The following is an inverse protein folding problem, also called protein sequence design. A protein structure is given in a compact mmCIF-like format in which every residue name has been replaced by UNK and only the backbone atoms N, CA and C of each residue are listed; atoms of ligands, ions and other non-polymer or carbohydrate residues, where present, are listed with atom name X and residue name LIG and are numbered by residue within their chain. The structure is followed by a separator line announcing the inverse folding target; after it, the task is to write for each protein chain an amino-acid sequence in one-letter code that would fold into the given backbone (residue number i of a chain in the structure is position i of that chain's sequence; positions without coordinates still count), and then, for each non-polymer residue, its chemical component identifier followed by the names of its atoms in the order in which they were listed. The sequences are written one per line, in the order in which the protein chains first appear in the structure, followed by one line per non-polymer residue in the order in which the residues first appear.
data_IF_032758425851
#
_entry.id   IF_032758425851
#
_cell.length_a   1.000
_cell.length_b   1.000
_cell.length_c   1.000
_cell.angle_alpha   90.00
_cell.angle_beta   90.00
_cell.angle_gamma   90.00
#
_symmetry.space_group_name_H-M   'P 1'
#
loop_
_entity.id
_entity.type
_entity.pdbx_description
1 polymer ?
#
# COMPACT_ATOMS: atom_id res chain seq x y z
N UNK A 1 31.20 -22.35 -10.48
CA UNK A 1 32.09 -20.96 -10.31
C UNK A 1 33.30 -21.15 -11.42
N UNK A 2 32.91 -19.42 -12.06
CA UNK A 2 34.54 -19.45 -13.03
C UNK A 2 35.75 -19.34 -12.72
N UNK A 3 36.93 -20.25 -13.20
CA UNK A 3 37.48 -20.55 -12.21
C UNK A 3 39.25 -21.02 -14.14
N UNK A 4 39.01 -20.82 -14.80
CA UNK A 4 39.40 -20.70 -16.02
C UNK A 4 39.71 -19.47 -16.66
N UNK A 5 41.20 -19.57 -16.92
CA UNK A 5 41.90 -18.20 -17.33
C UNK A 5 42.26 -18.55 -19.23
N UNK A 6 41.52 -17.74 -20.12
CA UNK A 6 41.99 -18.09 -21.76
C UNK A 6 42.83 -17.16 -21.84
N UNK A 7 44.28 -17.46 -22.68
CA UNK A 7 44.83 -16.86 -23.11
C UNK A 7 44.93 -16.63 -24.58
N UNK A 8 44.54 -15.69 -24.74
CA UNK A 8 44.82 -15.48 -26.52
C UNK A 8 45.92 -14.34 -27.19
N UNK A 9 46.99 -15.08 -27.73
CA UNK A 9 47.99 -14.42 -28.22
C UNK A 9 48.23 -15.47 -29.41
N UNK A 10 48.77 -14.82 -30.67
CA UNK A 10 49.19 -15.95 -31.92
C UNK A 10 50.63 -15.97 -32.18
N UNK A 11 51.73 -15.96 -30.52
CA UNK A 11 52.53 -16.59 -30.71
C UNK A 11 52.88 -17.57 -29.79
N UNK A 12 53.08 -18.44 -30.27
CA UNK A 12 53.20 -20.10 -28.85
C UNK A 12 53.73 -19.46 -27.50
N UNK A 13 54.91 -18.87 -27.99
CA UNK A 13 55.86 -18.67 -26.72
C UNK A 13 55.09 -17.60 -26.20
N UNK A 14 54.85 -16.58 -26.01
CA UNK A 14 53.82 -15.53 -25.40
C UNK A 14 52.86 -16.43 -24.44
N UNK A 15 52.08 -17.89 -25.32
CA UNK A 15 50.97 -18.22 -24.26
C UNK A 15 51.70 -19.42 -22.98
N UNK A 16 52.81 -19.95 -23.96
CA UNK A 16 53.62 -20.84 -22.86
C UNK A 16 54.21 -19.79 -22.19
N UNK A 17 54.53 -18.64 -21.33
CA UNK A 17 54.66 -18.19 -20.27
C UNK A 17 53.78 -17.73 -20.12
N UNK A 18 52.70 -16.96 -20.48
CA UNK A 18 51.35 -16.66 -19.73
C UNK A 18 50.78 -18.21 -18.83
N UNK A 19 51.01 -18.99 -19.72
CA UNK A 19 50.35 -20.34 -19.14
C UNK A 19 51.24 -20.56 -17.84
N UNK A 20 53.06 -20.73 -18.02
CA UNK A 20 53.82 -21.46 -16.89
C UNK A 20 53.05 -19.93 -15.71
N UNK A 21 52.88 -19.08 -15.85
CA UNK A 21 52.91 -18.08 -15.07
C UNK A 21 51.46 -18.11 -13.99
N UNK A 22 50.48 -19.06 -14.92
CA UNK A 22 48.83 -18.81 -14.15
C UNK A 22 48.60 -20.30 -13.85
N UNK A 23 49.34 -21.03 -14.44
CA UNK A 23 48.84 -22.62 -14.34
C UNK A 23 48.55 -23.34 -13.20
N UNK A 24 49.90 -22.65 -11.81
CA UNK A 24 49.75 -22.62 -10.33
C UNK A 24 48.42 -22.38 -9.77
N UNK A 25 47.78 -21.47 -10.10
CA UNK A 25 46.50 -21.17 -9.31
C UNK A 25 45.37 -21.12 -10.39
N UNK A 26 45.51 -21.16 -11.79
CA UNK A 26 44.24 -21.47 -12.98
C UNK A 26 44.61 -22.43 -13.65
N UNK A 27 43.32 -22.84 -13.57
CA UNK A 27 43.24 -24.05 -14.96
C UNK A 27 43.40 -22.83 -16.51
N UNK A 28 44.26 -23.21 -17.20
CA UNK A 28 44.50 -22.64 -18.24
C UNK A 28 43.49 -22.96 -19.78
N UNK A 29 43.11 -22.24 -20.37
CA UNK A 29 43.07 -22.37 -21.78
C UNK A 29 43.61 -21.62 -22.53
N UNK A 30 43.98 -22.19 -24.12
CA UNK A 30 44.99 -21.40 -24.82
C UNK A 30 44.41 -21.08 -26.17
N UNK A 31 44.11 -20.20 -27.03
CA UNK A 31 43.38 -19.61 -28.55
C UNK A 31 44.52 -19.19 -29.06
N UNK A 32 44.85 -19.45 -30.07
CA UNK A 32 46.08 -19.31 -31.35
C UNK A 32 46.09 -17.95 -32.23
N UNK A 33 44.91 -17.18 -31.74
CA UNK A 33 44.16 -16.05 -32.83
C UNK A 33 42.55 -15.68 -32.09
N UNK A 34 42.06 -14.55 -32.85
CA UNK A 34 41.13 -14.04 -32.61
C UNK A 34 40.09 -15.17 -32.73
N UNK A 35 39.62 -15.72 -34.04
CA UNK A 35 38.63 -17.13 -34.11
C UNK A 35 38.88 -17.75 -33.21
N UNK A 36 39.53 -18.40 -33.01
CA UNK A 36 38.88 -19.80 -31.61
C UNK A 36 39.10 -19.16 -30.35
N UNK A 37 39.49 -17.84 -30.30
CA UNK A 37 39.10 -16.82 -29.00
C UNK A 37 37.51 -16.94 -28.86
N UNK A 38 37.14 -16.03 -30.08
CA UNK A 38 35.59 -16.14 -29.68
C UNK A 38 34.61 -17.60 -29.88
N UNK A 39 35.25 -18.53 -30.58
CA UNK A 39 34.81 -20.18 -30.07
C UNK A 39 34.87 -20.41 -29.17
N UNK A 40 36.05 -20.40 -28.71
CA UNK A 40 36.28 -20.61 -26.72
C UNK A 40 35.65 -20.06 -26.03
N UNK A 41 35.51 -18.81 -25.85
CA UNK A 41 34.76 -18.05 -25.26
C UNK A 41 32.76 -18.53 -25.33
N UNK A 42 32.53 -18.73 -26.03
CA UNK A 42 31.03 -18.99 -26.82
C UNK A 42 30.87 -20.03 -26.17
N UNK A 43 31.52 -21.08 -25.52
CA UNK A 43 31.71 -22.77 -25.64
C UNK A 43 32.09 -22.79 -23.79
N UNK A 44 32.91 -21.89 -23.45
CA UNK A 44 33.67 -22.23 -22.00
C UNK A 44 32.96 -20.86 -21.41
N UNK A 45 31.99 -20.38 -21.75
CA UNK A 45 31.68 -18.90 -20.99
C UNK A 45 31.48 -18.72 -19.45
N UNK A 46 30.69 -20.09 -19.16
CA UNK A 46 30.62 -20.02 -17.99
C UNK A 46 31.57 -20.22 -16.71
N UNK A 47 32.51 -20.69 -17.45
CA UNK A 47 34.50 -21.38 -16.68
C UNK A 47 35.07 -20.61 -17.00
N UNK A 48 34.97 -19.76 -17.64
CA UNK A 48 36.28 -18.71 -17.73
C UNK A 48 36.46 -17.45 -16.97
N UNK A 49 36.83 -17.22 -16.24
CA UNK A 49 37.14 -15.93 -14.84
C UNK A 49 37.85 -14.78 -15.63
N UNK A 50 38.60 -14.60 -16.66
CA UNK A 50 39.50 -13.48 -17.36
C UNK A 50 39.87 -14.02 -18.67
N UNK A 51 39.52 -13.08 -19.63
CA UNK A 51 40.09 -13.49 -21.02
C UNK A 51 41.61 -12.66 -20.63
N UNK A 52 42.55 -12.96 -21.45
CA UNK A 52 44.15 -12.27 -21.38
C UNK A 52 44.20 -12.23 -22.95
N UNK A 53 44.31 -11.33 -23.67
CA UNK A 53 44.19 -11.04 -24.75
C UNK A 53 45.06 -9.79 -25.36
N UNK A 54 46.21 -10.33 -26.41
CA UNK A 54 46.91 -9.58 -27.56
C UNK A 54 45.92 -9.10 -27.92
N UNK A 55 46.18 -7.81 -28.27
CA UNK A 55 45.64 -6.50 -29.64
C UNK A 55 45.72 -6.87 -30.87
N UNK A 56 47.13 -7.49 -31.24
CA UNK A 56 47.97 -7.48 -32.67
C UNK A 56 47.63 -9.01 -32.93
N UNK A 57 47.33 -9.60 -33.93
CA UNK A 57 46.93 -11.08 -34.14
C UNK A 57 46.38 -11.03 -35.76
N UNK A 58 46.80 -12.03 -36.31
CA UNK A 58 46.86 -12.37 -38.35
C UNK A 58 45.05 -12.47 -37.93
N UNK A 59 44.31 -11.97 -39.05
CA UNK A 59 42.70 -12.27 -39.61
C UNK A 59 41.96 -11.59 -38.39
N UNK A 60 41.77 -12.29 -36.95
CA UNK A 60 40.65 -11.53 -36.19
C UNK A 60 41.59 -11.07 -34.97
N UNK A 61 41.78 -9.18 -35.02
CA UNK A 61 42.57 -9.07 -34.05
C UNK A 61 41.80 -8.89 -32.73
N UNK A 62 42.81 -8.84 -31.64
CA UNK A 62 42.00 -8.47 -30.40
C UNK A 62 40.75 -7.47 -30.40
N UNK A 63 40.51 -6.56 -30.97
CA UNK A 63 39.46 -5.20 -31.15
C UNK A 63 38.40 -6.15 -31.48
N UNK A 64 38.30 -7.19 -32.84
CA UNK A 64 37.08 -7.86 -33.41
C UNK A 64 36.55 -8.64 -32.33
N UNK A 65 38.26 -9.69 -31.26
CA UNK A 65 37.06 -10.26 -30.43
C UNK A 65 36.41 -9.24 -29.21
N UNK A 66 36.78 -8.17 -28.94
CA UNK A 66 36.26 -7.41 -27.70
C UNK A 66 35.01 -6.61 -28.26
N UNK A 67 34.52 -6.78 -29.74
CA UNK A 67 33.84 -6.62 -30.26
C UNK A 67 32.26 -7.27 -30.08
N UNK A 68 33.02 -8.61 -30.84
CA UNK A 68 31.84 -9.99 -30.53
C UNK A 68 31.83 -9.92 -29.08
N UNK A 69 32.79 -10.10 -27.93
CA UNK A 69 32.39 -10.09 -26.54
C UNK A 69 31.28 -8.96 -26.30
N UNK A 70 31.17 -8.31 -26.90
CA UNK A 70 30.82 -6.33 -26.68
C UNK A 70 28.92 -6.97 -27.30
N UNK A 71 28.78 -7.40 -28.37
CA UNK A 71 27.59 -7.83 -28.92
C UNK A 71 27.04 -8.64 -28.25
N UNK A 72 27.85 -9.76 -27.73
CA UNK A 72 27.36 -11.09 -26.81
C UNK A 72 27.10 -10.32 -25.91
N UNK A 73 26.90 -9.19 -25.34
CA UNK A 73 26.96 -9.05 -23.91
C UNK A 73 27.86 -10.15 -22.37
N UNK A 74 29.07 -10.63 -23.46
CA UNK A 74 30.09 -11.27 -22.60
C UNK A 74 30.89 -10.31 -21.37
N UNK A 75 31.66 -9.46 -22.07
CA UNK A 75 31.79 -7.90 -21.19
C UNK A 75 31.40 -7.99 -20.12
N UNK A 76 30.10 -8.05 -19.91
CA UNK A 76 29.52 -7.99 -18.51
C UNK A 76 29.62 -9.03 -17.44
N UNK A 77 30.00 -10.21 -17.69
CA UNK A 77 30.46 -11.21 -16.95
C UNK A 77 32.16 -11.63 -16.97
N UNK A 78 32.37 -11.81 -17.89
CA UNK A 78 33.82 -12.21 -17.96
C UNK A 78 34.81 -11.16 -18.57
N UNK A 79 35.38 -10.61 -17.57
CA UNK A 79 36.90 -9.47 -17.13
C UNK A 79 37.51 -9.40 -18.85
N UNK A 80 38.16 -8.57 -19.48
CA UNK A 80 39.37 -8.62 -20.24
C UNK A 80 40.47 -7.91 -19.92
N UNK A 81 41.42 -8.53 -19.82
CA UNK A 81 42.83 -8.11 -19.71
C UNK A 81 43.33 -8.50 -20.74
N UNK A 82 44.04 -6.72 -21.73
CA UNK A 82 44.67 -7.00 -22.59
C UNK A 82 45.90 -6.76 -22.24
N UNK A 83 46.99 -7.55 -23.32
CA UNK A 83 48.76 -8.17 -22.62
C UNK A 83 49.06 -7.08 -24.45
N UNK A 84 49.56 -6.08 -24.63
CA UNK A 84 49.81 -5.47 -25.93
C UNK A 84 51.49 -4.86 -25.64
N UNK A 85 52.03 -4.96 -26.70
CA UNK A 85 53.26 -3.45 -26.96
C UNK A 85 53.03 -2.69 -27.09
N UNK A 86 51.80 -2.52 -27.60
CA UNK A 86 51.57 -0.70 -27.82
C UNK A 86 50.75 -0.03 -26.57
N UNK A 87 51.69 1.39 -26.76
CA UNK A 87 51.67 1.90 -25.29
C UNK A 87 50.92 3.37 -25.61
N UNK A 88 50.09 3.78 -26.73
CA UNK A 88 49.80 4.52 -27.69
C UNK A 88 47.83 5.41 -26.31
N UNK A 89 48.19 6.42 -25.77
CA UNK A 89 46.90 6.51 -24.73
C UNK A 89 45.73 6.21 -25.78
N UNK A 90 45.58 6.33 -26.72
CA UNK A 90 44.58 6.58 -27.84
C UNK A 90 43.92 5.40 -28.04
N UNK A 91 44.61 4.01 -27.75
CA UNK A 91 44.28 2.69 -27.86
C UNK A 91 44.16 2.06 -26.72
N UNK A 92 45.29 2.72 -25.46
CA UNK A 92 44.22 2.32 -24.05
C UNK A 92 43.19 2.87 -23.92
N UNK A 93 42.40 4.02 -24.24
CA UNK A 93 41.28 4.98 -23.90
C UNK A 93 39.97 4.25 -24.90
N UNK A 94 39.99 4.14 -26.07
CA UNK A 94 39.32 2.79 -27.01
C UNK A 94 39.06 1.61 -26.22
N UNK A 95 40.08 0.95 -25.85
CA UNK A 95 39.67 -0.41 -25.14
C UNK A 95 38.52 -0.57 -23.70
N UNK A 96 39.23 0.47 -22.89
CA UNK A 96 38.15 0.84 -21.69
C UNK A 96 37.26 1.35 -22.36
N UNK A 97 36.43 2.13 -23.27
CA UNK A 97 35.45 2.60 -23.70
C UNK A 97 34.91 1.31 -24.82
N UNK A 98 35.53 0.73 -25.39
CA UNK A 98 34.68 -1.04 -25.36
C UNK A 98 34.60 -2.39 -24.21
N UNK A 99 34.96 -1.53 -22.75
CA UNK A 99 34.66 -2.23 -21.79
C UNK A 99 35.94 -3.25 -20.78
N UNK A 100 37.20 -3.19 -21.38
CA UNK A 100 38.52 -3.65 -21.31
C UNK A 100 38.31 -3.78 -19.68
N UNK A 101 38.51 -4.78 -18.57
CA UNK A 101 39.23 -4.30 -17.28
C UNK A 101 40.05 -3.54 -16.77
N UNK A 102 41.59 -4.24 -17.58
CA UNK A 102 42.97 -3.70 -17.16
C UNK A 102 43.89 -3.91 -18.14
N UNK A 103 44.84 -3.33 -18.09
CA UNK A 103 45.89 -3.69 -19.42
C UNK A 103 47.42 -4.18 -18.69
N UNK A 104 48.09 -4.74 -19.33
CA UNK A 104 49.41 -5.60 -18.91
C UNK A 104 50.31 -5.00 -20.19
N UNK A 105 51.42 -4.46 -19.90
CA UNK A 105 52.70 -3.99 -21.21
C UNK A 105 53.61 -4.77 -21.29
N UNK A 106 53.83 -5.10 -22.60
CA UNK A 106 54.96 -6.18 -22.88
C UNK A 106 56.38 -5.36 -23.01
N UNK A 107 57.07 -5.48 -22.48
CA UNK A 107 57.55 -7.17 -22.01
C UNK A 107 57.13 -6.79 -20.39
N UNK A 108 56.15 -7.98 -20.08
CA UNK A 108 55.58 -8.34 -18.74
C UNK A 108 56.34 -8.59 -17.48
N UNK A 109 56.44 -8.85 -16.42
CA UNK A 109 56.45 -9.38 -15.32
C UNK A 109 55.98 -9.85 -14.51
N UNK A 110 56.75 -11.35 -14.57
CA UNK A 110 55.56 -12.61 -13.95
C UNK A 110 54.59 -11.77 -12.63
N UNK A 111 54.73 -11.39 -11.71
CA UNK A 111 54.34 -10.99 -10.71
C UNK A 111 52.92 -9.93 -10.60
N UNK A 112 53.60 -8.94 -11.63
CA UNK A 112 52.37 -8.39 -12.22
C UNK A 112 51.08 -8.60 -12.76
N UNK A 113 51.61 -9.68 -14.09
CA UNK A 113 50.44 -10.70 -14.33
C UNK A 113 49.84 -11.42 -13.27
N UNK A 114 50.41 -12.21 -12.16
CA UNK A 114 49.67 -12.94 -11.51
C UNK A 114 48.71 -11.77 -10.52
N UNK A 115 49.20 -10.92 -10.02
CA UNK A 115 48.33 -9.91 -9.82
C UNK A 115 47.44 -8.90 -10.07
N UNK A 116 47.55 -8.90 -11.15
CA UNK A 116 46.45 -8.29 -11.81
C UNK A 116 45.25 -9.66 -12.57
N UNK A 117 45.76 -10.48 -12.92
CA UNK A 117 44.85 -11.69 -12.95
C UNK A 117 43.85 -12.30 -11.76
N UNK A 118 44.73 -12.17 -10.57
CA UNK A 118 43.96 -12.31 -8.77
C UNK A 118 43.03 -11.21 -8.93
N UNK A 119 43.80 -10.20 -9.05
CA UNK A 119 42.50 -8.82 -8.82
C UNK A 119 41.02 -8.71 -9.31
N UNK A 120 41.39 -8.85 -10.95
CA UNK A 120 40.44 -9.08 -11.73
C UNK A 120 39.41 -9.93 -10.80
N UNK A 121 40.07 -11.43 -11.16
CA UNK A 121 38.79 -12.44 -11.15
C UNK A 121 38.59 -12.34 -9.47
N UNK A 122 39.32 -12.28 -8.74
CA UNK A 122 38.31 -11.69 -7.40
C UNK A 122 37.54 -10.61 -7.45
N UNK A 123 37.53 -9.40 -8.10
CA UNK A 123 36.85 -8.27 -8.48
C UNK A 123 35.51 -8.65 -8.72
N UNK A 124 35.38 -9.22 -10.09
CA UNK A 124 34.29 -9.79 -10.35
C UNK A 124 33.57 -11.33 -9.91
N UNK A 125 34.49 -11.88 -9.16
CA UNK A 125 33.61 -13.53 -8.19
C UNK A 125 32.85 -12.18 -7.26
N UNK A 126 33.24 -11.15 -6.80
CA UNK A 126 32.68 -10.68 -5.79
C UNK A 126 31.62 -9.78 -6.18
N UNK A 127 32.00 -9.30 -7.57
CA UNK A 127 30.26 -8.42 -8.10
C UNK A 127 29.39 -9.04 -8.34
N UNK A 128 29.92 -10.97 -9.19
CA UNK A 128 28.63 -11.31 -9.15
C UNK A 128 28.05 -12.01 -8.36
N UNK A 129 28.23 -12.52 -7.26
CA UNK A 129 28.09 -12.72 -6.03
C UNK A 129 26.86 -11.77 -5.31
N UNK A 130 27.91 -10.07 -5.23
CA UNK A 130 26.84 -9.46 -4.86
C UNK A 130 25.14 -9.09 -5.59
N UNK A 131 25.69 -9.14 -7.11
CA UNK A 131 24.44 -9.05 -8.09
C UNK A 131 23.35 -10.11 -7.85
N UNK A 132 23.58 -11.61 -7.58
CA UNK A 132 22.84 -12.73 -6.99
C UNK A 132 22.02 -12.41 -6.11
N UNK A 133 23.33 -11.84 -4.60
CA UNK A 133 22.65 -11.83 -3.30
C UNK A 133 21.85 -10.52 -3.36
N UNK A 134 21.74 -9.50 -4.06
CA UNK A 134 20.97 -8.51 -4.25
C UNK A 134 19.59 -8.75 -5.36
N UNK A 135 19.63 -9.46 -6.37
CA UNK A 135 18.61 -10.30 -6.58
C UNK A 135 17.57 -11.12 -6.02
N UNK A 136 18.68 -11.68 -5.32
CA UNK A 136 17.49 -13.10 -4.29
C UNK A 136 17.07 -12.06 -3.52
N UNK A 137 17.43 -11.08 -2.52
CA UNK A 137 16.72 -10.39 -1.43
C UNK A 137 16.18 -9.32 -2.03
N UNK A 138 15.80 -8.97 -3.09
CA UNK A 138 14.90 -8.09 -3.56
C UNK A 138 13.83 -9.12 -4.03
N UNK A 139 13.99 -9.87 -4.37
CA UNK A 139 12.60 -11.32 -4.66
C UNK A 139 12.09 -11.29 -3.52
N UNK A 140 12.80 -11.88 -2.39
CA UNK A 140 12.12 -11.92 -1.17
C UNK A 140 11.50 -10.75 -0.15
N UNK A 141 11.91 -9.68 -0.42
CA UNK A 141 11.30 -8.57 0.41
C UNK A 141 10.23 -8.06 -0.71
N UNK A 142 9.96 -8.32 -2.00
CA UNK A 142 8.77 -8.43 -2.99
C UNK A 142 7.67 -8.95 -2.47
N UNK A 143 7.89 -10.12 -2.12
CA UNK A 143 7.05 -11.06 -1.44
C UNK A 143 6.72 -10.69 -0.28
N UNK A 144 7.57 -9.94 0.64
CA UNK A 144 7.00 -10.12 2.09
C UNK A 144 6.38 -8.32 1.70
N UNK A 145 6.58 -7.96 0.99
CA UNK A 145 5.90 -6.73 0.99
C UNK A 145 4.13 -7.13 0.93
N UNK A 146 4.17 -7.67 -0.49
CA UNK A 146 3.19 -8.30 -1.12
C UNK A 146 1.95 -9.18 0.46
N UNK A 147 2.73 -9.45 0.99
CA UNK A 147 1.92 -10.52 2.54
C UNK A 147 1.78 -9.26 3.17
N UNK A 148 2.55 -8.46 3.64
CA UNK A 148 1.97 -7.07 4.70
C UNK A 148 0.77 -6.55 4.18
N UNK A 149 1.04 -6.11 2.57
CA UNK A 149 -0.09 -5.41 2.49
C UNK A 149 -1.75 -6.41 2.43
N UNK A 150 -1.98 -7.65 2.11
CA UNK A 150 -2.19 -8.14 2.44
C UNK A 150 -3.12 -8.63 3.79
N UNK A 151 -2.27 -8.21 4.84
CA UNK A 151 -2.60 -8.83 5.93
C UNK A 151 -3.33 -8.05 6.30
N UNK A 152 -2.77 -6.38 6.08
CA UNK A 152 -2.94 -5.12 6.34
C UNK A 152 -4.18 -4.65 6.18
N UNK A 153 -4.72 -5.44 5.09
CA UNK A 153 -6.04 -5.46 4.02
C UNK A 153 -7.17 -5.91 5.08
N UNK A 154 -6.50 -7.49 5.52
CA UNK A 154 -7.68 -8.60 5.96
C UNK A 154 -7.69 -7.41 7.55
N UNK A 155 -6.54 -7.28 7.97
CA UNK A 155 -7.05 -6.52 10.01
C UNK A 155 -7.91 -5.52 9.61
N UNK A 156 -7.84 -4.61 8.84
CA UNK A 156 -8.90 -3.65 8.50
C UNK A 156 -10.23 -3.92 8.32
N UNK A 157 -10.27 -5.01 7.07
CA UNK A 157 -11.73 -5.21 7.26
C UNK A 157 -12.32 -5.91 8.78
N UNK A 158 -11.53 -7.11 9.45
CA UNK A 158 -11.44 -7.67 10.45
C UNK A 158 -12.25 -6.65 11.48
N UNK A 159 -11.12 -5.70 11.48
CA UNK A 159 -11.61 -4.63 12.34
C UNK A 159 -12.98 -3.76 12.17
N UNK A 160 -13.40 -3.22 10.48
CA UNK A 160 -14.84 -3.22 10.59
C UNK A 160 -15.99 -3.81 10.92
N UNK A 161 -15.78 -5.39 10.79
CA UNK A 161 -16.45 -6.28 10.74
C UNK A 161 -16.99 -6.28 12.25
N UNK A 162 -15.59 -6.06 13.51
CA UNK A 162 -15.93 -6.05 14.98
C UNK A 162 -16.48 -4.97 15.07
N UNK A 163 -16.38 -3.81 14.86
CA UNK A 163 -17.20 -2.80 14.47
C UNK A 163 -19.00 -2.88 14.69
N UNK A 164 -18.97 -3.36 13.30
CA UNK A 164 -20.32 -3.26 13.01
C UNK A 164 -21.41 -4.59 13.93
N UNK A 165 -20.55 -6.08 14.20
CA UNK A 165 -21.30 -6.68 15.08
C UNK A 165 -21.59 -5.99 16.87
N UNK A 166 -21.00 -5.10 16.87
CA UNK A 166 -20.62 -4.61 18.46
C UNK A 166 -21.84 -3.20 18.30
N UNK A 167 -21.90 -2.29 16.78
CA UNK A 167 -23.19 -2.07 16.86
C UNK A 167 -24.35 -2.53 16.36
N UNK A 168 -24.46 -4.01 16.14
CA UNK A 168 -25.66 -4.53 15.49
C UNK A 168 -26.55 -5.21 17.05
N UNK A 169 -25.21 -6.09 17.68
CA UNK A 169 -25.62 -6.31 19.12
C UNK A 169 -26.17 -4.97 20.34
N UNK A 170 -25.51 -3.94 20.19
CA UNK A 170 -26.66 -3.06 20.78
C UNK A 170 -28.02 -2.96 20.56
N UNK A 171 -27.60 -2.46 18.84
CA UNK A 171 -29.39 -2.14 18.49
C UNK A 171 -30.50 -3.48 18.25
N UNK A 172 -29.99 -4.90 18.54
CA UNK A 172 -30.46 -5.96 19.11
C UNK A 172 -30.90 -6.29 20.46
N UNK A 173 -30.75 -5.20 21.15
CA UNK A 173 -31.41 -5.11 22.53
C UNK A 173 -32.56 -4.27 22.53
N UNK A 174 -32.42 -3.58 21.29
CA UNK A 174 -33.78 -2.62 21.39
C UNK A 174 -34.74 -3.10 20.77
N UNK A 175 -34.65 -4.27 20.35
CA UNK A 175 -35.23 -4.82 19.19
C UNK A 175 -35.34 -4.59 17.90
N UNK A 176 -34.18 -3.35 17.59
CA UNK A 176 -33.67 -3.10 16.26
C UNK A 176 -32.93 -3.83 15.45
N UNK A 177 -33.92 -4.19 14.20
CA UNK A 177 -32.85 -5.19 13.35
C UNK A 177 -31.11 -4.65 13.00
N UNK A 178 -30.08 -5.67 13.29
CA UNK A 178 -28.71 -5.35 12.63
C UNK A 178 -28.93 -4.11 11.44
N UNK A 179 -29.65 -4.45 10.50
CA UNK A 179 -29.97 -3.93 9.71
C UNK A 179 -29.83 -1.87 9.59
N UNK A 180 -30.47 -1.70 10.42
CA UNK A 180 -30.30 0.11 11.12
C UNK A 180 -28.98 0.44 11.36
N UNK A 181 -27.71 -1.03 11.58
CA UNK A 181 -26.71 -0.35 11.42
C UNK A 181 -26.11 0.26 9.57
N UNK A 182 -26.44 -0.94 8.68
CA UNK A 182 -26.06 -1.02 7.74
C UNK A 182 -26.54 0.25 6.46
N UNK A 183 -27.95 0.51 7.08
CA UNK A 183 -28.86 1.48 6.51
C UNK A 183 -28.26 3.06 6.99
N UNK A 184 -27.83 3.35 7.93
CA UNK A 184 -27.24 4.34 8.52
C UNK A 184 -25.55 4.57 8.21
N UNK A 185 -24.62 4.01 7.67
CA UNK A 185 -23.90 3.68 7.33
C UNK A 185 -23.88 4.16 6.00
N UNK A 186 -25.23 3.88 4.97
CA UNK A 186 -24.88 3.74 3.62
C UNK A 186 -25.83 5.44 3.53
N UNK A 187 -26.54 5.91 4.79
CA UNK A 187 -27.12 6.95 4.34
C UNK A 187 -26.10 8.33 4.74
N UNK A 188 -25.06 8.10 5.67
CA UNK A 188 -24.08 8.75 6.20
C UNK A 188 -22.86 8.48 5.11
N UNK A 189 -22.83 7.52 3.96
CA UNK A 189 -21.80 7.88 2.82
C UNK A 189 -22.17 8.42 2.02
N UNK A 190 -23.50 8.14 1.63
CA UNK A 190 -24.40 9.29 0.63
C UNK A 190 -24.18 10.78 0.60
N UNK A 191 -24.36 11.31 1.82
CA UNK A 191 -24.69 12.62 2.43
C UNK A 191 -23.16 13.04 2.48
N UNK A 192 -22.28 12.32 3.23
CA UNK A 192 -20.83 12.88 2.97
C UNK A 192 -20.02 13.15 1.73
N UNK A 193 -20.29 11.93 1.00
CA UNK A 193 -19.63 12.19 -0.40
C UNK A 193 -20.33 13.21 -1.05
N UNK A 194 -21.76 13.42 -1.06
CA UNK A 194 -21.90 15.16 -1.51
C UNK A 194 -21.95 15.96 -0.96
N UNK A 195 -21.75 16.43 0.29
CA UNK A 195 -21.45 17.50 0.89
C UNK A 195 -19.37 17.54 1.02
N UNK A 196 -19.27 16.44 0.98
CA UNK A 196 -17.32 16.98 -0.37
C UNK A 196 -17.42 17.59 -1.12
N UNK A 197 -18.33 17.29 -2.16
CA UNK A 197 -18.74 17.65 -3.43
C UNK A 197 -18.70 19.09 -3.27
N UNK A 198 -19.89 19.43 -2.74
CA UNK A 198 -20.35 21.24 -2.73
C UNK A 198 -19.73 21.76 -1.92
N UNK A 199 -19.22 21.16 -0.78
CA UNK A 199 -18.42 22.14 0.69
C UNK A 199 -17.04 21.75 0.85
N UNK A 200 -16.30 22.15 0.28
CA UNK A 200 -15.12 21.92 0.42
C UNK A 200 -14.70 22.47 1.65
N UNK A 201 -15.50 23.92 2.11
CA UNK A 201 -14.94 24.27 3.85
C UNK A 201 -14.67 23.03 4.55
N UNK A 202 -15.70 21.84 4.72
CA UNK A 202 -16.04 21.00 5.78
C UNK A 202 -14.66 19.90 5.52
N UNK A 203 -13.94 20.16 4.43
CA UNK A 203 -12.21 19.68 4.33
C UNK A 203 -12.56 18.33 4.52
N UNK A 204 -13.70 17.40 3.79
CA UNK A 204 -13.72 16.37 3.61
C UNK A 204 -12.86 15.19 2.94
N UNK A 205 -12.82 13.87 2.87
CA UNK A 205 -11.73 13.59 1.64
C UNK A 205 -12.19 12.14 2.17
N UNK A 206 -11.82 11.45 0.78
CA UNK A 206 -12.30 9.57 0.71
C UNK A 206 -12.06 9.05 2.65
N UNK A 207 -10.80 9.10 2.92
CA UNK A 207 -10.28 8.91 3.70
C UNK A 207 -11.13 8.98 5.38
N UNK A 208 -11.64 10.36 5.05
CA UNK A 208 -12.55 10.84 6.67
C UNK A 208 -13.54 10.06 6.12
N UNK A 209 -14.53 10.15 5.48
CA UNK A 209 -15.78 10.02 5.07
C UNK A 209 -15.50 8.44 5.08
N UNK A 210 -14.43 7.23 4.98
CA UNK A 210 -14.58 5.96 5.57
C UNK A 210 -14.43 5.57 6.74
N UNK A 211 -13.91 6.59 7.33
CA UNK A 211 -13.71 7.01 9.22
C UNK A 211 -14.97 7.07 9.35
N UNK A 212 -15.39 8.39 9.13
CA UNK A 212 -16.82 8.66 9.63
C UNK A 212 -18.01 7.31 9.37
N UNK A 213 -18.29 6.65 8.32
CA UNK A 213 -19.25 5.59 7.73
C UNK A 213 -18.85 4.31 8.80
N UNK A 214 -17.70 4.09 8.70
CA UNK A 214 -17.28 3.38 9.90
C UNK A 214 -17.57 3.23 11.18
N UNK A 215 -17.29 4.29 11.61
CA UNK A 215 -18.08 4.99 13.11
C UNK A 215 -19.26 5.20 13.29
N UNK A 216 -20.19 5.45 12.11
CA UNK A 216 -21.48 5.51 12.21
C UNK A 216 -22.28 4.15 13.49
N UNK A 217 -21.52 3.33 12.85
CA UNK A 217 -21.92 2.16 13.31
C UNK A 217 -22.07 2.12 15.42
N UNK A 218 -21.29 2.92 15.65
CA UNK A 218 -21.15 3.16 17.21
C UNK A 218 -21.73 4.02 17.86
N UNK A 219 -22.78 5.12 16.75
CA UNK A 219 -23.39 6.54 17.49
C UNK A 219 -24.46 5.97 18.72
N UNK A 220 -24.74 4.97 18.77
CA UNK A 220 -25.65 3.90 20.20
C UNK A 220 -25.01 3.47 20.61
N UNK A 221 -24.04 3.53 20.51
CA UNK A 221 -23.07 2.58 21.55
C UNK A 221 -23.67 2.19 23.31
N UNK A 222 -23.55 3.98 23.88
CA UNK A 222 -24.03 3.67 24.93
C UNK A 222 -25.50 3.36 25.66
N UNK A 223 -26.57 2.73 24.80
CA UNK A 223 -27.57 2.20 24.84
C UNK A 223 -27.35 1.18 25.37
N UNK A 224 -26.15 -0.26 25.48
CA UNK A 224 -26.28 -0.98 26.69
C UNK A 224 -25.60 -0.60 28.45
N UNK A 225 -25.34 0.92 28.40
CA UNK A 225 -25.31 0.88 29.26
C UNK A 225 -27.27 1.74 30.02
N UNK A 226 -28.07 1.64 29.26
CA UNK A 226 -29.21 1.98 29.64
C UNK A 226 -30.51 0.88 30.09
N UNK A 227 -31.04 0.82 31.28
CA UNK A 227 -31.72 -0.22 31.96
C UNK A 227 -33.02 -0.24 31.15
N UNK A 228 -33.70 -1.93 31.11
CA UNK A 228 -34.12 -2.47 29.98
C UNK A 228 -35.82 -2.31 30.06
N UNK A 229 -35.97 -1.47 31.32
CA UNK A 229 -36.96 -1.26 31.51
C UNK A 229 -37.78 0.24 30.82
N UNK A 230 -36.43 1.04 30.94
CA UNK A 230 -36.83 1.89 29.79
C UNK A 230 -36.03 1.98 28.93
N UNK A 231 -35.36 1.14 27.84
CA UNK A 231 -34.74 1.09 26.87
C UNK A 231 -36.24 0.26 25.60
N UNK A 232 -36.91 -0.92 26.72
CA UNK A 232 -37.59 -1.52 26.31
C UNK A 232 -39.46 -1.35 26.62
N UNK A 233 -38.93 -0.10 27.06
CA UNK A 233 -40.62 0.43 27.48
C UNK A 233 -41.79 0.46 26.49
N UNK A 234 -43.11 -0.41 26.77
CA UNK A 234 -43.82 -0.57 25.29
C UNK A 234 -44.70 0.80 25.83
N UNK A 235 -44.40 1.89 25.71
CA UNK A 235 -44.98 3.28 25.88
C UNK A 235 -44.54 4.87 26.16
N UNK A 236 -44.76 5.63 25.95
CA UNK A 236 -43.92 7.01 25.81
C UNK A 236 -43.05 7.00 27.63
N UNK A 237 -42.14 7.85 27.39
CA UNK A 237 -41.08 7.61 28.17
C UNK A 237 -41.87 9.10 29.45
N UNK A 238 -41.50 8.39 30.71
CA UNK A 238 -41.69 9.79 31.73
C UNK A 238 -40.49 11.02 31.06
N UNK A 239 -40.62 12.03 32.23
CA UNK A 239 -39.46 13.24 31.46
C UNK A 239 -38.23 12.73 32.28
N UNK A 240 -38.22 11.71 33.47
CA UNK A 240 -36.97 10.82 34.15
C UNK A 240 -36.44 10.32 32.95
N UNK A 241 -36.96 9.10 32.70
CA UNK A 241 -36.83 8.26 32.05
C UNK A 241 -36.37 8.60 30.70
N UNK A 242 -37.26 9.64 30.25
CA UNK A 242 -36.38 10.27 28.93
C UNK A 242 -34.88 10.76 29.23
N UNK A 243 -34.82 11.59 30.35
CA UNK A 243 -33.25 12.46 30.77
C UNK A 243 -32.61 11.31 31.09
N UNK A 244 -32.74 9.81 31.71
CA UNK A 244 -32.01 8.58 31.34
C UNK A 244 -31.40 8.06 30.22
N UNK A 245 -32.73 8.23 29.18
CA UNK A 245 -32.46 7.91 27.35
C UNK A 245 -31.16 8.55 26.59
N UNK A 246 -31.42 9.94 27.19
CA UNK A 246 -30.42 10.37 26.67
C UNK A 246 -29.21 10.69 27.07
N UNK A 247 -28.81 9.77 28.27
CA UNK A 247 -27.30 9.93 28.24
C UNK A 247 -26.74 8.42 27.45
N UNK A 248 -27.67 8.12 26.99
CA UNK A 248 -26.85 7.05 26.20
C UNK A 248 -25.43 7.22 25.19
N UNK A 249 -25.20 8.97 25.03
CA UNK A 249 -24.62 9.88 24.27
C UNK A 249 -23.35 9.44 25.06
N UNK A 250 -23.51 10.05 26.38
CA UNK A 250 -22.57 10.43 27.25
C UNK A 250 -21.90 9.44 27.94
N UNK A 251 -22.58 8.50 27.90
CA UNK A 251 -22.23 7.01 28.76
C UNK A 251 -21.55 6.38 27.00
N UNK A 252 -22.02 6.01 26.49
CA UNK A 252 -20.97 5.76 24.94
C UNK A 252 -19.88 6.21 24.94
N UNK A 253 -19.73 7.76 25.12
CA UNK A 253 -18.51 8.10 25.43
C UNK A 253 -17.34 7.32 25.95
N UNK A 254 -18.13 7.36 27.37
CA UNK A 254 -17.28 6.55 28.34
C UNK A 254 -16.98 5.10 28.00
N UNK A 255 -17.46 4.61 27.38
CA UNK A 255 -17.08 3.65 26.58
C UNK A 255 -16.18 3.22 25.57
N UNK A 256 -16.16 4.49 24.68
CA UNK A 256 -15.20 4.78 23.40
C UNK A 256 -14.04 5.30 24.80
N UNK A 257 -13.82 5.97 25.21
CA UNK A 257 -12.73 6.66 26.13
C UNK A 257 -11.64 5.51 26.53
N UNK A 258 -12.51 4.55 27.51
CA UNK A 258 -11.93 3.07 27.69
C UNK A 258 -11.23 2.58 26.58
N UNK A 259 -11.44 2.43 25.53
CA UNK A 259 -10.93 1.81 24.43
C UNK A 259 -10.03 2.96 23.01
N UNK A 260 -9.83 3.64 23.74
CA UNK A 260 -9.36 4.62 22.99
C UNK A 260 -7.72 4.20 22.48
N UNK A 261 -6.74 3.61 23.31
CA UNK A 261 -5.34 3.02 22.69
C UNK A 261 -5.96 1.55 21.73
N UNK A 262 -7.09 1.33 21.40
CA UNK A 262 -7.09 0.66 20.45
C UNK A 262 -7.22 0.94 19.12
N UNK A 263 -7.77 1.85 19.02
CA UNK A 263 -7.76 2.64 17.44
C UNK A 263 -6.96 3.95 17.23
N UNK A 264 -6.53 4.06 16.17
CA UNK A 264 -5.93 5.72 15.96
C UNK A 264 -6.56 6.42 16.37
N UNK A 265 -6.03 7.70 16.86
CA UNK A 265 -6.38 8.64 17.28
C UNK A 265 -7.73 9.70 16.67
N UNK A 266 -7.87 10.08 14.85
CA UNK A 266 -8.61 10.28 14.33
C UNK A 266 -9.49 9.36 14.73
N UNK A 267 -10.09 7.78 14.45
CA UNK A 267 -10.69 7.27 14.60
C UNK A 267 -11.31 7.17 15.99
N UNK A 268 -10.86 7.41 16.68
CA UNK A 268 -11.45 7.46 18.40
C UNK A 268 -11.84 8.49 18.70
N UNK A 269 -11.43 9.84 18.07
CA UNK A 269 -12.14 11.52 17.89
C UNK A 269 -13.28 11.60 17.22
N UNK A 270 -13.59 10.50 16.42
CA UNK A 270 -14.51 10.76 15.16
C UNK A 270 -15.37 9.81 15.75
N UNK A 271 -15.46 9.01 15.99
CA UNK A 271 -16.16 8.02 16.94
C UNK A 271 -16.94 8.67 18.22
N UNK A 272 -16.52 9.47 18.96
CA UNK A 272 -17.15 10.09 20.52
C UNK A 272 -17.59 11.29 19.72
N UNK A 273 -17.19 11.95 18.77
CA UNK A 273 -17.57 13.50 18.32
C UNK A 273 -19.22 12.49 18.04
N UNK A 274 -19.36 11.44 17.09
CA UNK A 274 -20.73 10.58 16.59
C UNK A 274 -21.39 10.54 17.69
N UNK A 275 -21.01 9.76 18.60
CA UNK A 275 -21.51 8.67 19.62
C UNK A 275 -22.31 10.15 20.54
N UNK A 276 -21.63 11.40 20.62
CA UNK A 276 -21.71 12.32 21.58
C UNK A 276 -22.79 13.45 21.27
N UNK A 277 -22.95 13.93 20.12
CA UNK A 277 -23.42 14.67 19.28
C UNK A 277 -24.42 14.34 18.42
N UNK A 278 -24.72 13.36 17.64
CA UNK A 278 -25.52 13.15 16.89
C UNK A 278 -27.06 13.23 17.29
N UNK A 279 -27.58 13.73 18.29
CA UNK A 279 -28.56 14.07 18.88
C UNK A 279 -28.58 15.58 18.79
N UNK A 280 -27.55 16.25 18.47
CA UNK A 280 -27.52 17.66 18.75
C UNK A 280 -28.27 18.33 17.28
N UNK A 281 -28.74 19.05 17.74
CA UNK A 281 -29.94 20.00 16.45
C UNK A 281 -29.18 21.63 15.87
N UNK A 282 -29.24 21.77 14.87
CA UNK A 282 -28.72 23.26 14.72
C UNK A 282 -28.99 24.33 15.17
N UNK A 283 -29.97 23.96 15.93
CA UNK A 283 -30.77 25.44 16.73
C UNK A 283 -30.53 25.78 18.16
N UNK A 284 -29.72 24.46 18.31
CA UNK A 284 -29.20 24.29 19.79
C UNK A 284 -30.20 23.66 20.72
N UNK A 285 -31.62 23.17 20.39
CA UNK A 285 -32.16 22.24 21.18
C UNK A 285 -32.19 21.10 21.12
N UNK A 286 -31.05 20.55 20.85
CA UNK A 286 -30.78 19.25 20.96
C UNK A 286 -29.98 18.67 22.01
N UNK A 287 -29.16 17.59 22.56
CA UNK A 287 -28.93 17.03 23.62
C UNK A 287 -27.41 16.19 23.22
N UNK A 288 -26.52 16.48 23.80
CA UNK A 288 -26.15 16.68 25.69
C UNK A 288 -25.56 17.87 25.80
N UNK A 289 -24.94 18.87 24.85
CA UNK A 289 -23.99 19.82 25.19
C UNK A 289 -24.92 20.81 24.69
N UNK A 290 -26.11 20.98 23.80
CA UNK A 290 -26.70 22.00 22.54
C UNK A 290 -25.89 23.00 22.43
N UNK A 291 -24.75 22.67 21.54
CA UNK A 291 -24.11 22.81 20.58
C UNK A 291 -25.23 23.52 19.15
N UNK A 292 -24.60 24.79 18.80
CA UNK A 292 -25.39 26.03 18.09
C UNK A 292 -24.44 25.59 16.46
N UNK A 293 -25.09 25.50 15.32
CA UNK A 293 -24.89 25.44 13.67
C UNK A 293 -23.65 24.77 13.79
N UNK A 294 -22.17 25.17 13.47
CA UNK A 294 -21.24 24.65 13.03
C UNK A 294 -20.03 24.18 14.18
N UNK A 295 -20.47 24.50 15.50
CA UNK A 295 -20.12 24.27 17.13
C UNK A 295 -20.84 22.59 16.13
N UNK A 296 -21.57 22.51 16.30
CA UNK A 296 -21.38 20.15 16.06
C UNK A 296 -20.80 19.67 14.72
N UNK A 297 -19.72 19.05 15.17
CA UNK A 297 -18.94 17.96 14.51
C UNK A 297 -19.79 17.69 12.90
N UNK A 298 -19.49 17.88 12.10
CA UNK A 298 -19.70 17.80 11.25
C UNK A 298 -20.37 16.07 10.56
N UNK A 299 -19.23 15.34 10.78
CA UNK A 299 -19.82 13.87 11.23
C UNK A 299 -20.76 13.66 12.08
N UNK A 300 -21.08 14.42 13.28
CA UNK A 300 -22.41 13.58 14.13
C UNK A 300 -23.53 14.84 13.38
N UNK A 301 -23.68 15.97 12.83
CA UNK A 301 -24.41 16.32 12.12
C UNK A 301 -24.88 15.42 10.57
N UNK A 302 -23.93 15.00 9.91
CA UNK A 302 -24.12 13.68 8.96
C UNK A 302 -24.52 12.57 9.49
N UNK A 303 -24.45 12.05 10.57
CA UNK A 303 -24.84 10.48 11.06
C UNK A 303 -26.47 11.39 11.80
N UNK A 304 -26.66 11.96 12.45
CA UNK A 304 -27.70 12.97 12.79
C UNK A 304 -29.28 12.63 11.54
N UNK A 305 -28.90 13.38 10.79
CA UNK A 305 -29.14 13.36 9.63
C UNK A 305 -30.07 11.43 9.30
N UNK A 306 -28.62 11.28 8.90
CA UNK A 306 -29.05 9.91 8.41
C UNK A 306 -29.61 8.64 9.37
N UNK A 307 -29.36 8.58 10.40
CA UNK A 307 -30.18 8.01 11.92
C UNK A 307 -31.84 8.34 11.58
N UNK A 308 -32.00 10.09 11.57
CA UNK A 308 -33.68 10.29 11.80
C UNK A 308 -34.02 9.76 10.39
N UNK A 309 -33.15 9.64 9.21
CA UNK A 309 -33.99 9.35 8.44
C UNK A 309 -34.46 7.79 8.30
N UNK A 310 -33.83 7.10 8.55
CA UNK A 310 -33.69 6.00 8.90
C UNK A 310 -34.93 5.12 10.14
N UNK A 311 -34.77 6.37 10.58
CA UNK A 311 -36.15 6.08 11.80
C UNK A 311 -37.21 6.38 11.46
N UNK A 312 -37.69 7.20 10.64
CA UNK A 312 -38.96 7.87 9.94
C UNK A 312 -38.84 6.41 9.02
N UNK A 313 -38.37 5.67 7.92
CA UNK A 313 -38.60 4.58 7.26
C UNK A 313 -38.39 3.30 7.41
N UNK A 314 -38.49 3.27 8.55
CA UNK A 314 -38.02 1.65 9.12
C UNK A 314 -39.38 1.29 10.05
N UNK A 315 -40.04 0.27 10.00
CA UNK A 315 -40.55 -0.47 10.74
C UNK A 315 -40.83 0.03 12.09
N UNK A 316 -40.98 -0.03 13.39
CA UNK A 316 -40.57 0.06 14.41
C UNK A 316 -42.02 -0.26 15.08
N UNK A 317 -41.88 -1.34 16.55
CA UNK A 317 -42.71 -1.92 17.39
C UNK A 317 -44.04 -1.25 17.82
N UNK A 318 -43.87 -0.27 17.95
CA UNK A 318 -45.18 1.10 17.91
C UNK A 318 -45.45 2.18 17.01
N UNK A 319 -44.86 1.52 15.98
CA UNK A 319 -44.98 2.97 14.48
C UNK A 319 -44.85 2.45 12.74
N UNK A 320 -45.81 3.08 12.84
CA UNK A 320 -45.74 2.45 11.05
C UNK A 320 -44.74 3.26 10.67
N UNK A 321 -44.10 2.81 9.41
CA UNK A 321 -43.18 3.73 8.54
C UNK A 321 -43.77 4.42 7.58
N UNK A 322 -43.18 5.58 7.90
CA UNK A 322 -43.59 6.61 6.70
C UNK A 322 -42.99 6.15 5.60
N UNK A 323 -43.43 7.26 4.64
CA UNK A 323 -43.09 6.86 2.67
C UNK A 323 -42.04 7.70 2.75
N UNK A 324 -40.79 7.12 1.81
CA UNK A 324 -39.88 8.07 1.73
C UNK A 324 -39.87 9.60 1.66
N UNK A 325 -41.12 10.28 0.60
CA UNK A 325 -41.09 11.07 0.42
C UNK A 325 -41.71 12.13 1.88
N UNK A 326 -42.72 11.27 2.36
CA UNK A 326 -43.32 11.87 3.88
C UNK A 326 -41.86 12.08 4.49
N UNK A 327 -40.30 11.23 4.65
CA UNK A 327 -40.10 11.20 5.76
C UNK A 327 -38.89 12.09 5.40
N UNK A 328 -38.86 12.42 4.00
CA UNK A 328 -37.91 13.68 3.61
C UNK A 328 -38.84 15.04 3.44
N UNK A 329 -39.59 15.05 3.77
CA UNK A 329 -40.59 16.25 4.01
C UNK A 329 -40.48 16.75 4.69
N UNK A 330 -40.46 15.65 6.01
CA UNK A 330 -40.54 15.65 7.55
C UNK A 330 -38.68 16.34 8.02
N UNK A 331 -37.87 15.44 7.19
CA UNK A 331 -36.51 16.17 7.48
C UNK A 331 -36.17 17.78 7.19
N UNK A 332 -36.78 18.31 6.11
CA UNK A 332 -36.69 19.22 5.23
C UNK A 332 -37.44 20.67 5.94
N UNK A 333 -38.88 20.44 6.79
CA UNK A 333 -39.52 21.30 6.90
C UNK A 333 -38.71 21.58 8.49
N UNK A 334 -37.85 20.93 9.20
CA UNK A 334 -37.79 20.97 10.57
C UNK A 334 -38.89 19.97 11.64
N UNK A 335 -39.83 19.27 11.50
CA UNK A 335 -40.76 18.64 12.00
C UNK A 335 -39.56 17.36 13.25
N UNK A 336 -38.42 16.89 12.39
CA UNK A 336 -37.77 16.20 12.88
C UNK A 336 -36.66 16.61 13.69
N UNK A 337 -36.63 17.77 13.98
CA UNK A 337 -35.80 18.93 14.27
C UNK A 337 -34.54 19.86 13.22
N UNK A 338 -33.95 20.45 13.86
CA UNK A 338 -33.32 21.85 12.56
C UNK A 338 -32.23 21.26 12.53
N UNK A 339 -31.72 20.35 11.33
CA UNK A 339 -30.45 20.29 10.43
C UNK A 339 -30.11 21.84 9.93
N UNK A 340 -28.32 21.69 9.65
CA UNK A 340 -27.66 22.76 8.39
C UNK A 340 -28.25 22.72 7.58
N UNK A 341 -28.82 24.10 6.79
CA UNK A 341 -29.23 24.35 5.53
C UNK A 341 -28.25 24.12 4.37
N UNK A 342 -27.18 23.91 4.72
CA UNK A 342 -25.68 23.20 3.65
C UNK A 342 -26.19 21.63 3.57
N UNK A 343 -26.46 20.81 4.71
CA UNK A 343 -27.09 19.47 5.19
C UNK A 343 -27.99 19.16 3.79
N UNK A 344 -29.15 19.98 4.58
CA UNK A 344 -30.57 19.72 3.71
C UNK A 344 -30.36 20.25 2.43
N UNK A 345 -29.32 21.00 1.58
CA UNK A 345 -28.89 21.13 0.59
C UNK A 345 -28.94 20.04 -0.02
N UNK A 346 -27.65 19.32 0.28
CA UNK A 346 -26.78 18.00 -0.27
C UNK A 346 -27.89 16.66 -0.09
N UNK A 347 -29.06 17.04 1.11
CA UNK A 347 -29.56 15.99 1.27
C UNK A 347 -30.72 15.96 0.03
N UNK A 348 -31.35 17.12 -0.46
CA UNK A 348 -31.93 17.33 -1.46
C UNK A 348 -31.68 16.76 -2.84
N UNK A 349 -30.07 16.67 -3.38
CA UNK A 349 -29.53 16.76 -4.28
C UNK A 349 -29.65 14.81 -4.42
N UNK A 350 -29.72 14.42 -3.03
CA UNK A 350 -29.44 12.63 -3.15
C UNK A 350 -30.35 11.82 -2.63
N UNK A 351 -31.70 12.64 -2.50
CA UNK A 351 -32.96 12.13 -2.32
C UNK A 351 -33.53 11.08 -3.06
N UNK A 352 -32.91 10.64 -4.43
CA UNK A 352 -32.90 9.49 -5.08
C UNK A 352 -32.11 8.52 -4.70
N UNK A 353 -30.99 8.61 -4.64
CA UNK A 353 -30.01 7.17 -3.99
C UNK A 353 -29.93 7.32 -2.16
N UNK A 354 -30.97 7.89 -1.55
CA UNK A 354 -31.60 7.41 -0.24
C UNK A 354 -33.22 6.86 -0.30
N UNK A 355 -33.93 6.72 -1.51
CA UNK A 355 -35.00 6.12 -1.47
C UNK A 355 -34.66 4.71 -1.60
N UNK A 356 -33.40 4.66 -3.27
CA UNK A 356 -32.98 3.61 -3.66
C UNK A 356 -32.56 2.52 -2.64
N UNK A 357 -31.18 3.21 -1.67
CA UNK A 357 -31.01 2.56 -0.61
C UNK A 357 -31.79 2.05 0.54
N UNK A 358 -33.09 2.40 0.75
CA UNK A 358 -34.69 2.22 1.64
C UNK A 358 -35.03 0.82 1.19
N UNK A 359 -35.63 1.00 -0.20
CA UNK A 359 -36.39 -0.03 -1.28
C UNK A 359 -34.95 -1.05 -1.24
N UNK A 360 -33.74 -1.14 -1.54
CA UNK A 360 -33.08 -2.50 -1.78
C UNK A 360 -32.77 -3.87 -0.87
N UNK A 361 -32.82 -2.42 0.86
CA UNK A 361 -33.06 -3.50 1.80
C UNK A 361 -34.25 -4.01 2.29
N UNK A 362 -35.60 -3.16 2.06
CA UNK A 362 -36.77 -3.71 2.12
C UNK A 362 -36.97 -4.79 1.35
N UNK A 363 -36.71 -5.06 -0.25
CA UNK A 363 -36.46 -6.19 -0.84
C UNK A 363 -35.70 -7.63 -0.51
N UNK A 364 -34.60 -7.35 0.48
CA UNK A 364 -34.00 -8.62 0.88
C UNK A 364 -34.69 -8.76 2.21
N UNK A 365 -35.54 -8.56 2.93
CA UNK A 365 -36.26 -9.38 4.15
C UNK A 365 -37.53 -9.52 3.87
N UNK A 366 -37.83 -9.64 2.58
CA UNK A 366 -39.42 -10.37 1.57
C UNK A 366 -38.65 -11.87 1.09
#
# INVERSE_FOLDING_TARGET
MRSKVLIVDDMELNREMLSAILEEEYPVLEADGGRKAIEMIQEYKDEIAVVLLDLIMPEVDGFAVLEAMKNQSWLKTIPVLVITAESRAEVESRCFEMGVADFIKKPFDNAIVRNRVKNIVDLFGYRNQLEEKVEKQTAALRKQYKLLVKQAEQLKRSNTNIIDILGTVVEGRNLESGEHVKRVKGFTKILAEQAMNDYPEYGLTQEKIDIMVSASALHDIGKIAIPDNILLKPARLSKDEYECMKSHTTRGCEILDNIEDVWDETYSKVSYEICRHHHERYDGKGYPDRLVGEEIPIAAQLVGVADVYDALVSERVYKSAYSDDEAFHMIVSGECGVFSPKLLECFRKVKKKFEALSQAQKNNQA
#
